data_IF_779317248199
#
_entry.id   IF_779317248199
#
_cell.length_a   1.000
_cell.length_b   1.000
_cell.length_c   1.000
_cell.angle_alpha   90.00
_cell.angle_beta   90.00
_cell.angle_gamma   90.00
#
_symmetry.space_group_name_H-M   'P 1'
#
loop_
_entity.id
_entity.type
_entity.pdbx_description
1 polymer ?
#
# COMPACT_ATOMS: atom_id res chain seq x y z
N UNK A 1 0.38 -11.65 -10.55
CA UNK A 1 1.49 -11.44 -10.77
C UNK A 1 2.89 -11.92 -10.04
N UNK A 2 4.16 -11.73 -10.82
CA UNK A 2 5.42 -12.79 -9.65
C UNK A 2 5.83 -11.06 -8.93
N UNK A 3 6.34 -11.91 -7.73
CA UNK A 3 6.50 -11.02 -7.04
C UNK A 3 8.11 -10.58 -7.11
N UNK A 4 8.70 -8.88 -6.55
CA UNK A 4 9.37 -8.49 -7.73
C UNK A 4 10.53 -8.34 -6.21
N UNK A 5 11.52 -8.77 -6.50
CA UNK A 5 12.77 -8.42 -5.28
C UNK A 5 13.79 -7.20 -5.44
N UNK A 6 13.86 -6.68 -4.03
CA UNK A 6 14.86 -5.45 -3.99
C UNK A 6 16.59 -6.03 -3.44
N UNK A 7 17.63 -6.36 -3.88
CA UNK A 7 18.79 -6.84 -3.73
C UNK A 7 19.39 -6.29 -2.17
N UNK A 8 19.42 -5.36 -2.47
CA UNK A 8 19.88 -4.67 -1.13
C UNK A 8 19.27 -4.80 0.27
N UNK A 9 17.69 -4.55 -0.20
CA UNK A 9 16.70 -4.54 1.68
C UNK A 9 16.15 -5.79 1.42
N UNK A 10 16.60 -6.85 0.41
CA UNK A 10 15.99 -8.62 0.88
C UNK A 10 14.54 -8.28 0.76
N UNK A 11 13.87 -7.55 -0.14
CA UNK A 11 12.41 -7.48 0.25
C UNK A 11 11.69 -7.82 -1.28
N UNK A 12 10.33 -8.52 -0.42
CA UNK A 12 9.78 -9.13 -1.62
C UNK A 12 8.40 -8.38 -1.96
N UNK A 13 8.08 -7.35 -3.11
CA UNK A 13 6.54 -6.66 -3.27
C UNK A 13 5.85 -7.60 -4.37
N UNK A 14 4.54 -7.36 -4.32
CA UNK A 14 3.73 -7.28 -2.90
C UNK A 14 4.13 -8.35 -1.70
N UNK A 15 4.40 -7.92 -0.80
CA UNK A 15 4.66 -8.34 0.84
C UNK A 15 4.11 -8.97 1.25
N UNK A 16 4.30 -10.28 1.73
CA UNK A 16 2.87 -11.27 2.77
C UNK A 16 1.88 -11.69 1.71
N UNK A 17 1.81 -11.15 0.53
CA UNK A 17 0.36 -11.49 -0.34
C UNK A 17 0.49 -12.24 -1.60
N UNK A 18 -0.20 -12.80 -1.99
CA UNK A 18 -0.61 -12.76 -3.37
C UNK A 18 -2.37 -13.37 -3.50
N UNK A 19 -2.84 -12.37 -5.11
CA UNK A 19 -3.78 -12.15 -4.81
C UNK A 19 -4.19 -13.52 -5.88
N UNK A 20 -5.87 -13.53 -5.37
CA UNK A 20 -6.66 -14.90 -5.72
C UNK A 20 -6.99 -14.40 -7.25
N UNK A 21 -7.86 -15.52 -8.07
CA UNK A 21 -7.45 -15.48 -9.47
C UNK A 21 -8.51 -14.18 -9.46
N UNK A 22 -9.28 -13.73 -9.05
CA UNK A 22 -10.42 -12.96 -9.42
C UNK A 22 -10.14 -11.13 -9.18
N UNK A 23 -9.18 -11.23 -8.15
CA UNK A 23 -8.33 -9.99 -7.40
C UNK A 23 -7.40 -9.74 -8.82
N UNK A 24 -6.72 -10.62 -9.44
CA UNK A 24 -5.83 -10.81 -10.58
C UNK A 24 -5.71 -9.51 -11.75
N UNK A 25 -7.09 -9.58 -12.49
CA UNK A 25 -7.53 -8.42 -13.60
C UNK A 25 -7.50 -7.11 -12.75
N UNK A 26 -7.33 -6.49 -11.55
CA UNK A 26 -6.98 -5.18 -11.14
C UNK A 26 -5.81 -4.86 -10.82
N UNK A 27 -4.77 -6.04 -10.60
CA UNK A 27 -3.35 -6.16 -10.70
C UNK A 27 -2.68 -6.10 -11.99
N UNK A 28 -3.29 -6.71 -13.14
CA UNK A 28 -2.90 -6.78 -14.42
C UNK A 28 -3.35 -5.40 -14.73
N UNK A 29 -4.38 -4.62 -14.52
CA UNK A 29 -4.78 -3.50 -14.81
C UNK A 29 -3.88 -2.44 -14.57
N UNK A 30 -3.41 -2.22 -13.24
CA UNK A 30 -2.49 -1.28 -12.81
C UNK A 30 -0.84 -1.55 -13.71
N UNK A 31 -0.74 -3.12 -13.79
CA UNK A 31 0.56 -3.20 -15.02
C UNK A 31 0.58 -2.86 -16.09
N UNK A 32 -0.45 -2.83 -16.82
CA UNK A 32 -1.06 -1.82 -18.11
C UNK A 32 -1.19 -0.23 -17.58
N UNK A 33 -0.71 0.40 -16.89
CA UNK A 33 -0.69 1.98 -16.45
C UNK A 33 -2.32 2.46 -16.41
N UNK A 34 -3.14 1.59 -16.13
CA UNK A 34 -4.48 2.45 -15.69
C UNK A 34 -4.34 2.91 -13.96
N UNK A 35 -5.42 4.28 -14.13
CA UNK A 35 -4.91 5.30 -13.20
C UNK A 35 -6.24 5.09 -12.23
N UNK A 36 -6.75 4.94 -12.75
CA UNK A 36 -8.31 4.83 -11.81
C UNK A 36 -9.45 3.65 -12.18
N UNK A 37 -9.64 3.29 -10.83
CA UNK A 37 -10.39 2.10 -10.61
C UNK A 37 -12.08 1.76 -9.85
N UNK A 38 -12.92 1.08 -10.31
CA UNK A 38 -14.00 1.32 -9.57
C UNK A 38 -14.09 -0.06 -9.31
N UNK A 39 -14.26 -1.10 -7.83
CA UNK A 39 -14.26 -2.29 -7.52
C UNK A 39 -15.32 -2.59 -6.52
N UNK A 40 -15.98 -3.21 -7.83
CA UNK A 40 -17.37 -3.59 -6.68
C UNK A 40 -17.29 -5.21 -6.57
N UNK A 41 -16.46 -5.01 -5.34
CA UNK A 41 -16.92 -6.18 -4.94
C UNK A 41 -17.58 -6.83 -3.78
N UNK A 42 -17.95 -7.99 -3.46
CA UNK A 42 -18.94 -8.29 -2.42
C UNK A 42 -17.71 -7.89 -1.14
N UNK A 43 -18.76 -8.04 -0.23
CA UNK A 43 -18.11 -8.24 1.49
C UNK A 43 -16.90 -9.49 1.62
N UNK A 44 -16.10 -8.70 2.47
CA UNK A 44 -15.51 -10.25 2.62
C UNK A 44 -14.13 -10.80 1.38
N UNK A 45 -14.29 -9.78 -0.03
CA UNK A 45 -13.77 -10.76 -0.74
C UNK A 45 -12.21 -10.15 -1.05
N UNK A 46 -11.77 -9.04 0.07
CA UNK A 46 -10.43 -8.82 0.41
C UNK A 46 -10.04 -7.36 -0.56
N UNK A 47 -11.28 -6.99 -0.69
CA UNK A 47 -10.70 -5.71 -1.19
C UNK A 47 -9.65 -4.61 -0.70
N UNK A 48 -10.00 -4.84 0.68
CA UNK A 48 -8.79 -3.79 1.69
C UNK A 48 -7.39 -4.36 1.73
N UNK A 49 -7.46 -5.85 1.70
CA UNK A 49 -5.89 -6.24 1.61
C UNK A 49 -5.62 -6.26 -0.08
N UNK A 50 -5.66 -6.09 -0.82
CA UNK A 50 -6.07 -5.94 -2.74
C UNK A 50 -5.05 -4.11 -2.48
N UNK A 51 -6.09 -3.79 -1.77
CA UNK A 51 -6.07 -1.80 -1.95
C UNK A 51 -4.49 -1.98 -1.49
N UNK A 52 -4.26 -2.07 -0.01
CA UNK A 52 -2.96 -2.29 0.85
C UNK A 52 -2.07 -2.59 -0.13
N UNK A 53 -2.15 -3.91 -0.58
CA UNK A 53 -1.07 -4.55 -1.06
C UNK A 53 -0.49 -3.44 -2.21
N UNK A 54 -1.86 -3.54 -3.17
CA UNK A 54 -1.38 -1.83 -4.61
C UNK A 54 -1.10 -1.11 -4.01
N UNK A 55 -0.90 -0.38 -2.93
CA UNK A 55 -0.50 1.12 -2.19
C UNK A 55 0.58 1.03 -1.85
N UNK A 56 1.15 -0.09 -1.05
CA UNK A 56 2.43 -0.34 -0.41
C UNK A 56 3.54 -0.69 -1.55
N UNK A 57 3.00 -1.81 -2.54
CA UNK A 57 3.94 -2.06 -3.69
C UNK A 57 3.93 -0.39 -4.60
N UNK A 58 3.02 -0.12 -5.27
CA UNK A 58 3.03 1.41 -5.48
C UNK A 58 4.32 2.74 -4.58
N UNK A 59 3.94 2.33 -3.52
CA UNK A 59 4.86 3.49 -3.06
C UNK A 59 6.14 3.01 -2.37
N UNK A 60 6.70 1.96 -2.28
CA UNK A 60 7.55 1.05 -2.41
C UNK A 60 8.36 0.59 -3.23
N UNK A 61 7.45 0.14 -4.49
CA UNK A 61 8.36 -0.16 -5.32
C UNK A 61 9.51 0.85 -6.29
N UNK A 62 9.43 1.52 -5.83
CA UNK A 62 10.68 2.84 -6.52
C UNK A 62 11.62 3.08 -5.84
N UNK A 63 12.88 2.48 -6.31
CA UNK A 63 14.03 2.45 -5.41
C UNK A 63 14.99 3.70 -5.92
N UNK A 64 15.72 4.39 -5.26
CA UNK A 64 16.93 5.32 -5.77
C UNK A 64 18.31 4.92 -5.20
N UNK A 65 19.27 3.74 -6.09
CA UNK A 65 20.43 3.78 -5.61
C UNK A 65 21.34 4.64 -4.86
N UNK A 66 22.38 4.55 -4.53
CA UNK A 66 23.29 5.21 -4.41
C UNK A 66 23.53 5.70 -4.97
N UNK A 67 23.94 5.54 -6.37
CA UNK A 67 24.82 6.06 -7.70
C UNK A 67 23.50 7.04 -8.23
N UNK A 68 22.61 7.05 -7.83
CA UNK A 68 21.25 8.01 -8.64
C UNK A 68 20.32 7.00 -9.17
N UNK A 69 20.43 6.27 -10.19
CA UNK A 69 19.96 5.35 -10.78
C UNK A 69 18.45 5.25 -9.97
N UNK A 70 17.45 4.96 -10.77
CA UNK A 70 16.36 4.55 -10.35
C UNK A 70 15.37 3.31 -11.17
N UNK A 71 15.56 2.77 -10.21
CA UNK A 71 14.57 1.27 -10.56
C UNK A 71 13.15 1.37 -10.17
N UNK A 72 12.64 0.49 -10.73
CA UNK A 72 10.94 0.69 -10.36
C UNK A 72 10.59 -0.92 -10.23
N UNK A 73 10.23 -1.45 -9.65
CA UNK A 73 9.59 -2.70 -9.21
C UNK A 73 9.00 -3.45 -9.68
N UNK A 74 7.66 -2.14 -9.68
CA UNK A 74 6.80 -2.66 -10.52
C UNK A 74 6.68 -1.45 -11.66
N UNK A 75 5.73 -2.09 -12.48
CA UNK A 75 5.30 -0.43 -13.69
C UNK A 75 4.49 0.60 -12.74
N UNK A 76 3.49 0.40 -11.73
CA UNK A 76 2.53 1.67 -11.52
C UNK A 76 3.49 1.92 -9.91
N UNK A 77 4.82 1.73 -9.62
CA UNK A 77 5.75 2.19 -8.90
C UNK A 77 5.97 3.53 -9.09
N UNK A 78 5.29 4.73 -8.45
CA UNK A 78 6.08 6.09 -8.32
C UNK A 78 5.86 6.39 -6.46
N UNK A 79 6.91 7.52 -6.49
CA UNK A 79 7.18 8.02 -5.07
C UNK A 79 6.08 9.11 -4.94
N UNK A 80 5.34 9.43 -4.08
CA UNK A 80 4.43 10.05 -4.03
C UNK A 80 3.92 9.99 -2.30
N UNK A 81 2.39 10.88 -2.14
CA UNK A 81 1.67 10.25 -1.06
C UNK A 81 0.17 9.80 -1.44
N UNK A 82 -0.35 9.03 -0.41
CA UNK A 82 -1.24 8.08 -0.62
C UNK A 82 -2.27 8.18 0.11
N UNK A 83 -3.28 9.17 -0.06
CA UNK A 83 -4.26 8.80 1.20
C UNK A 83 -5.01 7.71 1.59
N UNK A 84 -5.38 7.08 1.89
CA UNK A 84 -6.66 6.22 2.12
C UNK A 84 -7.82 6.65 3.07
N UNK A 85 -8.76 6.67 2.02
CA UNK A 85 -9.80 7.90 3.23
C UNK A 85 -11.14 7.01 3.59
N UNK A 86 -11.41 6.72 4.39
CA UNK A 86 -12.36 6.10 5.42
C UNK A 86 -13.55 6.95 5.58
N UNK A 87 -14.93 7.20 5.96
CA UNK A 87 -15.69 7.93 5.97
C UNK A 87 -15.92 8.50 7.40
N UNK A 88 -15.07 7.89 8.38
CA UNK A 88 -14.53 8.64 9.79
C UNK A 88 -12.78 7.99 9.92
N UNK A 89 -12.29 8.77 10.49
CA UNK A 89 -10.84 8.59 10.95
C UNK A 89 -10.84 7.49 12.25
N UNK A 90 -11.54 7.49 13.45
CA UNK A 90 -11.96 6.12 14.19
C UNK A 90 -12.23 4.71 13.62
N UNK A 91 -13.07 4.99 11.74
CA UNK A 91 -13.01 3.94 11.40
C UNK A 91 -11.99 3.42 10.77
N UNK A 92 -10.89 4.38 10.16
CA UNK A 92 -10.07 3.89 9.11
C UNK A 92 -8.81 3.49 10.40
N UNK A 93 -8.92 3.81 11.14
CA UNK A 93 -8.14 3.36 12.47
C UNK A 93 -8.46 1.70 12.78
N UNK A 94 -9.63 1.67 13.34
CA UNK A 94 -10.31 0.62 13.57
C UNK A 94 -10.07 -0.65 12.33
N UNK A 95 -9.89 -0.53 10.70
CA UNK A 95 -9.89 -1.36 10.02
C UNK A 95 -8.67 -1.77 9.65
N UNK A 96 -7.85 -0.36 9.12
CA UNK A 96 -6.51 -0.55 8.80
C UNK A 96 -5.29 -0.74 9.52
N UNK A 97 -5.67 0.78 10.47
CA UNK A 97 -4.59 0.65 11.56
C UNK A 97 -4.01 -0.20 12.97
N UNK A 98 -5.09 -0.15 13.34
CA UNK A 98 -5.25 -1.87 14.10
C UNK A 98 -5.86 -2.91 14.02
N UNK A 99 -6.68 -2.62 12.73
CA UNK A 99 -6.99 -3.97 11.54
C UNK A 99 -5.78 -5.16 11.75
N UNK A 100 -6.67 -6.45 11.33
CA UNK A 100 -5.97 -7.78 11.43
C UNK A 100 -6.84 -8.57 10.23
N UNK A 101 -5.58 -9.11 8.76
CA UNK A 101 -6.32 -10.04 8.06
C UNK A 101 -7.13 -11.02 8.76
N UNK A 102 -8.00 -12.02 8.33
CA UNK A 102 -8.63 -12.86 8.91
C UNK A 102 -7.65 -14.68 9.49
N UNK A 103 -6.52 -14.09 8.62
CA UNK A 103 -4.93 -14.87 8.70
C UNK A 103 -4.02 -14.43 9.55
N UNK A 104 -4.41 -13.48 10.41
CA UNK A 104 -3.96 -12.74 11.70
C UNK A 104 -2.75 -11.78 11.61
N UNK A 105 -2.62 -11.52 9.94
CA UNK A 105 -1.33 -10.56 9.19
C UNK A 105 -2.13 -9.13 9.47
N UNK A 106 -1.41 -8.00 10.53
CA UNK A 106 -1.68 -6.76 10.39
C UNK A 106 -2.03 -5.99 8.93
N UNK A 107 -2.89 -5.03 9.15
CA UNK A 107 -2.76 -4.78 7.33
C UNK A 107 -1.48 -3.51 7.22
N UNK A 108 -1.07 -2.85 8.04
CA UNK A 108 0.17 -2.06 7.71
C UNK A 108 1.33 -3.41 7.90
N UNK A 109 1.20 -4.63 8.27
CA UNK A 109 2.10 -5.68 8.35
C UNK A 109 2.89 -5.90 6.53
N UNK A 110 1.83 -5.27 5.63
CA UNK A 110 2.30 -4.99 4.17
C UNK A 110 3.14 -4.35 3.89
N UNK A 111 3.20 -2.95 5.03
CA UNK A 111 3.96 -2.26 4.09
C UNK A 111 5.45 -2.61 5.21
N UNK A 112 6.75 -3.41 4.22
CA UNK A 112 7.59 -3.98 5.05
C UNK A 112 8.32 -2.71 5.92
N UNK A 113 8.40 -3.00 7.33
CA UNK A 113 8.97 -2.32 8.22
C UNK A 113 10.50 -1.65 7.90
N UNK A 114 11.37 -2.75 7.07
CA UNK A 114 12.67 -2.21 6.72
C UNK A 114 12.43 -1.10 5.69
N UNK A 115 11.20 -0.60 4.88
CA UNK A 115 10.78 0.58 4.05
C UNK A 115 10.48 1.51 5.04
N UNK A 116 10.06 1.72 5.86
CA UNK A 116 9.54 2.86 6.91
C UNK A 116 10.58 3.15 7.54
N UNK A 117 10.73 5.02 6.88
CA UNK A 117 11.55 6.01 7.61
C UNK A 117 11.06 6.05 9.32
N UNK A 118 9.69 5.99 9.31
CA UNK A 118 8.91 6.82 10.19
C UNK A 118 7.55 6.65 10.10
N UNK A 119 6.71 6.49 11.39
CA UNK A 119 5.59 5.76 11.86
C UNK A 119 5.04 6.69 12.93
N UNK A 120 3.70 7.70 12.57
CA UNK A 120 3.37 8.27 13.44
C UNK A 120 1.60 7.44 13.86
N UNK A 121 1.71 7.09 14.91
CA UNK A 121 0.45 6.34 15.26
C UNK A 121 -0.80 7.54 15.08
N UNK A 122 -0.61 8.55 16.11
CA UNK A 122 -1.85 9.23 16.20
C UNK A 122 -2.66 10.20 15.16
N UNK A 123 -1.51 9.85 14.19
CA UNK A 123 -1.82 10.92 12.70
C UNK A 123 -2.10 9.50 11.66
N UNK A 124 -2.06 8.67 12.06
CA UNK A 124 -2.11 7.24 11.39
C UNK A 124 -1.44 7.62 10.00
N UNK A 125 0.03 7.74 10.02
CA UNK A 125 0.59 8.34 8.82
C UNK A 125 2.19 7.37 8.95
N UNK A 126 2.43 7.08 8.09
CA UNK A 126 3.80 6.47 7.59
C UNK A 126 4.96 6.89 6.03
N UNK A 127 5.79 7.41 6.41
CA UNK A 127 6.74 7.44 5.85
C UNK A 127 8.00 6.49 5.21
N UNK A 128 7.84 6.50 3.73
CA UNK A 128 8.92 5.51 3.38
C UNK A 128 10.80 6.04 3.38
N UNK A 129 11.63 5.20 3.61
CA UNK A 129 12.86 5.75 3.49
C UNK A 129 13.03 6.48 1.72
N UNK A 130 12.11 6.10 0.61
CA UNK A 130 12.33 6.87 -0.46
C UNK A 130 11.94 8.23 -0.64
N UNK A 131 10.93 8.51 0.51
CA UNK A 131 10.06 10.06 0.70
C UNK A 131 8.09 9.58 0.44
N UNK A 132 8.45 8.26 -0.21
CA UNK A 132 6.73 8.67 -0.48
C UNK A 132 6.22 8.38 1.63
N UNK A 133 4.89 8.80 1.18
CA UNK A 133 3.97 8.67 2.54
C UNK A 133 2.53 8.02 2.39
N UNK A 134 2.47 7.26 3.43
CA UNK A 134 0.86 6.61 3.55
C UNK A 134 0.59 7.32 4.66
N UNK A 135 -1.03 7.82 4.68
CA UNK A 135 -1.48 8.49 5.52
C UNK A 135 -3.48 8.13 5.48
N UNK A 136 -3.80 7.47 6.55
CA UNK A 136 -5.43 7.05 7.00
C UNK A 136 -6.13 8.70 7.13
N UNK A 137 -7.25 8.92 5.72
CA UNK A 137 -7.44 10.24 6.30
C UNK A 137 -9.32 9.94 6.56
N UNK A 138 -9.94 10.71 7.33
CA UNK A 138 -11.35 10.52 7.74
C UNK A 138 -12.05 12.01 7.24
N UNK A 139 -13.00 11.47 6.23
CA UNK A 139 -13.48 12.96 5.52
C UNK A 139 -15.02 12.94 6.08
N UNK A 140 -14.42 13.02 8.04
CA UNK A 140 -15.83 13.56 8.63
C UNK A 140 -15.07 14.90 9.28
N UNK A 141 -13.63 15.43 9.29
CA UNK A 141 -12.76 16.20 9.52
C UNK A 141 -12.40 16.65 8.41
N UNK A 142 -13.09 17.77 7.75
CA UNK A 142 -12.82 18.31 6.92
C UNK A 142 -11.76 19.15 6.61
N UNK A 143 -10.99 19.64 8.11
CA UNK A 143 -9.54 20.51 8.21
C UNK A 143 -8.07 19.43 7.72
N UNK A 144 -8.35 17.73 7.76
CA UNK A 144 -7.30 17.28 7.86
C UNK A 144 -6.80 17.18 6.69
N UNK A 145 -6.87 17.89 5.53
CA UNK A 145 -6.28 17.80 4.16
C UNK A 145 -5.90 18.78 3.71
#
# INVERSE_FOLDING_TARGET
MNPIYDPEKDIKLPYKYTPRWYQTPFFKALERGYKRFDLVWHRRAGKDISIMNATATAMGGKWIKPDGEIVKLAKYAEIGTYYYFFPTFAQGKKVIWDGTTKGGIRFLDFIPEKLRYQTWNDEMKIRLNNGSLFQIIGTDNFDAI
#
